data_IF_576958417135
#
_entry.id   IF_576958417135
#
_cell.length_a   1.000
_cell.length_b   1.000
_cell.length_c   1.000
_cell.angle_alpha   90.00
_cell.angle_beta   90.00
_cell.angle_gamma   90.00
#
_symmetry.space_group_name_H-M   'P 1'
#
loop_
_entity.id
_entity.type
_entity.pdbx_description
1 polymer ?
#
# COMPACT_ATOMS: atom_id res chain seq x y z
N UNK A 1 23.84 25.95 -14.31
CA UNK A 1 23.15 25.45 -15.62
C UNK A 1 21.39 25.74 -15.32
N UNK A 2 21.21 24.79 -14.16
CA UNK A 2 19.56 24.76 -14.09
C UNK A 2 19.17 26.47 -13.35
N UNK A 3 20.31 27.12 -12.69
CA UNK A 3 19.62 28.51 -12.16
C UNK A 3 19.42 29.94 -13.17
N UNK A 4 19.85 29.44 -14.61
CA UNK A 4 20.20 30.17 -15.66
C UNK A 4 18.54 30.19 -16.24
N UNK A 5 18.00 29.03 -16.55
CA UNK A 5 16.71 28.96 -17.06
C UNK A 5 15.32 29.68 -16.21
N UNK A 6 15.62 28.98 -14.78
CA UNK A 6 14.50 29.78 -13.84
C UNK A 6 14.64 31.38 -14.56
N UNK A 7 15.81 32.23 -14.35
CA UNK A 7 15.50 33.53 -14.41
C UNK A 7 15.00 34.30 -15.52
N UNK A 8 15.36 33.46 -16.90
CA UNK A 8 14.73 33.65 -18.27
C UNK A 8 13.11 33.57 -18.31
N UNK A 9 12.20 32.69 -17.54
CA UNK A 9 11.07 32.31 -17.31
C UNK A 9 10.33 33.51 -16.45
N UNK A 10 11.56 33.61 -15.41
CA UNK A 10 10.40 34.94 -14.59
C UNK A 10 10.53 36.46 -15.23
N UNK A 11 11.25 36.85 -16.79
CA UNK A 11 11.37 37.77 -17.01
C UNK A 11 10.98 38.32 -18.23
N UNK A 12 10.39 36.49 -18.48
CA UNK A 12 9.56 36.61 -19.76
C UNK A 12 7.58 36.60 -19.24
N UNK A 13 7.56 36.56 -18.03
CA UNK A 13 6.44 36.75 -16.84
C UNK A 13 6.19 37.87 -16.67
N UNK A 14 6.95 38.83 -16.30
CA UNK A 14 6.91 40.34 -16.21
C UNK A 14 6.56 41.46 -17.20
N UNK A 15 6.32 41.14 -18.29
CA UNK A 15 6.24 41.68 -19.14
C UNK A 15 4.99 42.45 -20.50
N UNK A 16 3.98 41.61 -19.88
CA UNK A 16 3.09 41.76 -20.69
C UNK A 16 1.15 41.71 -19.42
N UNK A 17 0.58 42.93 -19.23
CA UNK A 17 -0.72 43.42 -18.72
C UNK A 17 -1.13 43.75 -19.96
N UNK A 18 -1.96 41.99 -20.07
CA UNK A 18 -2.94 41.97 -21.00
C UNK A 18 -2.76 40.31 -21.33
N UNK A 19 -3.08 39.38 -20.41
CA UNK A 19 -3.46 38.40 -21.21
C UNK A 19 -4.75 38.12 -20.52
N UNK A 20 -5.67 37.04 -22.08
CA UNK A 20 -7.12 36.89 -21.98
C UNK A 20 -6.19 35.48 -21.49
N UNK A 21 -8.19 35.53 -20.73
CA UNK A 21 -7.95 33.81 -19.91
C UNK A 21 -7.78 32.48 -20.48
N UNK A 22 -7.11 32.80 -22.11
CA UNK A 22 -6.88 31.38 -22.86
C UNK A 22 -5.77 30.93 -22.80
N UNK A 23 -5.00 31.85 -22.54
CA UNK A 23 -3.45 32.25 -22.38
C UNK A 23 -3.03 31.67 -20.32
N UNK A 24 -3.95 32.39 -19.91
CA UNK A 24 -3.46 31.77 -18.34
C UNK A 24 -3.86 29.71 -18.80
N UNK A 25 -5.00 29.41 -18.78
CA UNK A 25 -5.36 28.06 -18.88
C UNK A 25 -3.71 27.14 -19.82
N UNK A 26 -3.46 27.93 -20.69
CA UNK A 26 -2.62 27.48 -21.95
C UNK A 26 -1.15 27.21 -20.46
N UNK A 27 -0.83 28.67 -19.46
CA UNK A 27 0.35 28.50 -18.73
C UNK A 27 0.08 27.69 -17.31
N UNK A 28 -1.04 27.09 -17.57
CA UNK A 28 -1.74 25.59 -16.35
C UNK A 28 -1.14 24.76 -16.49
N UNK A 29 -1.67 24.62 -18.00
CA UNK A 29 -1.56 23.01 -18.93
C UNK A 29 -0.27 23.29 -19.15
N UNK A 30 1.09 24.32 -19.40
CA UNK A 30 2.66 24.07 -19.56
C UNK A 30 3.02 23.51 -18.50
N UNK A 31 2.75 24.34 -17.25
CA UNK A 31 2.72 23.92 -15.70
C UNK A 31 2.66 22.26 -15.16
N UNK A 32 0.94 21.76 -15.53
CA UNK A 32 0.90 20.86 -15.28
C UNK A 32 2.02 19.26 -16.12
N UNK A 33 1.80 19.94 -17.30
CA UNK A 33 2.73 18.86 -18.37
C UNK A 33 4.40 19.05 -17.81
N UNK A 34 5.03 19.90 -17.35
CA UNK A 34 5.94 20.01 -16.74
C UNK A 34 6.46 19.29 -15.65
N UNK A 35 5.25 19.35 -14.77
CA UNK A 35 5.30 18.66 -13.43
C UNK A 35 5.36 17.06 -13.89
N UNK A 36 4.27 16.61 -14.79
CA UNK A 36 4.21 15.76 -15.22
C UNK A 36 5.56 14.70 -15.48
N UNK A 37 6.54 15.95 -16.13
CA UNK A 37 7.34 15.47 -16.65
C UNK A 37 8.32 15.34 -15.64
N UNK A 38 8.38 16.12 -14.79
CA UNK A 38 9.35 16.60 -14.07
C UNK A 38 9.08 14.97 -12.96
N UNK A 39 7.60 14.87 -12.44
CA UNK A 39 7.07 13.52 -11.53
C UNK A 39 7.92 12.55 -13.01
N UNK A 40 7.85 12.06 -13.93
CA UNK A 40 8.48 11.33 -14.90
C UNK A 40 9.71 11.18 -14.70
N UNK A 41 10.75 12.25 -14.59
CA UNK A 41 12.18 11.83 -14.55
C UNK A 41 12.41 11.60 -12.91
N UNK A 42 11.42 11.89 -11.92
CA UNK A 42 11.68 11.64 -10.39
C UNK A 42 11.35 10.03 -10.62
N UNK A 43 10.29 9.63 -11.15
CA UNK A 43 10.32 8.21 -11.02
C UNK A 43 11.38 7.65 -11.50
N UNK A 44 12.16 7.23 -12.71
CA UNK A 44 12.61 7.35 -13.04
C UNK A 44 14.23 7.36 -12.60
N UNK A 45 15.21 8.63 -11.85
CA UNK A 45 16.05 8.57 -11.37
C UNK A 45 15.97 7.80 -10.20
N UNK A 46 14.97 7.04 -9.32
CA UNK A 46 15.22 6.03 -8.42
C UNK A 46 14.76 4.81 -9.13
N UNK A 47 15.48 4.89 -10.28
CA UNK A 47 15.74 3.25 -11.48
C UNK A 47 17.09 2.55 -11.73
N UNK A 48 17.46 2.24 -11.03
CA UNK A 48 18.50 1.25 -10.51
C UNK A 48 19.36 1.32 -9.41
N UNK A 49 19.67 -0.11 -8.53
CA UNK A 49 20.80 -0.94 -9.32
C UNK A 49 20.00 -2.86 -9.09
N UNK A 50 18.91 -2.97 -9.09
CA UNK A 50 18.60 -3.93 -9.22
C UNK A 50 18.15 -4.40 -10.62
N UNK A 51 18.56 -5.13 -11.58
CA UNK A 51 18.12 -5.18 -12.57
C UNK A 51 16.79 -5.82 -13.07
N UNK A 52 15.78 -5.83 -12.69
CA UNK A 52 14.43 -6.43 -12.12
C UNK A 52 13.41 -5.88 -13.39
N UNK A 53 13.14 -6.28 -13.96
CA UNK A 53 12.54 -6.31 -15.75
C UNK A 53 10.99 -6.14 -15.34
N UNK A 54 10.70 -5.06 -14.08
CA UNK A 54 9.74 -4.45 -14.05
C UNK A 54 8.76 -4.42 -15.11
N UNK A 55 7.24 -4.77 -15.06
CA UNK A 55 6.23 -4.71 -16.07
C UNK A 55 4.84 -4.60 -15.80
N UNK A 56 4.33 -3.32 -15.73
CA UNK A 56 2.82 -3.73 -15.40
C UNK A 56 2.18 -4.54 -16.21
N UNK A 57 1.58 -5.24 -15.12
CA UNK A 57 0.27 -6.19 -16.36
C UNK A 57 -1.41 -5.32 -17.22
N UNK A 58 -1.24 -5.01 -18.36
CA UNK A 58 -1.80 -4.41 -19.41
C UNK A 58 -3.49 -4.34 -18.83
N UNK A 59 -3.76 -5.61 -18.45
CA UNK A 59 -5.15 -5.64 -18.62
C UNK A 59 -5.60 -4.92 -17.20
N UNK A 60 -4.84 -4.79 -16.19
CA UNK A 60 -5.23 -3.98 -14.96
C UNK A 60 -4.05 -2.83 -14.61
N UNK A 61 -4.64 -1.55 -15.46
CA UNK A 61 -4.22 -0.20 -15.17
C UNK A 61 -4.43 0.49 -14.33
N UNK A 62 -5.73 0.42 -14.33
CA UNK A 62 -6.15 1.19 -12.46
C UNK A 62 -5.83 0.53 -11.21
N UNK A 63 -5.97 1.32 -9.75
CA UNK A 63 -5.84 0.52 -8.70
C UNK A 63 -6.99 -0.49 -8.56
N UNK A 64 -8.13 0.07 -8.62
CA UNK A 64 -9.56 -0.59 -8.21
C UNK A 64 -9.28 -2.03 -9.60
N UNK A 65 -10.05 -3.12 -8.85
CA UNK A 65 -9.65 -4.43 -9.79
C UNK A 65 -11.25 -4.87 -9.37
N UNK A 66 -11.87 -4.88 -10.12
CA UNK A 66 -13.33 -5.62 -9.86
C UNK A 66 -13.21 -7.25 -10.07
N UNK A 67 -13.67 -7.77 -8.75
CA UNK A 67 -13.88 -9.23 -8.73
C UNK A 67 -14.39 -10.12 -9.76
N UNK A 68 -15.21 -9.57 -10.83
CA UNK A 68 -15.21 -10.47 -11.72
C UNK A 68 -14.43 -10.35 -12.99
N UNK A 69 -13.58 -9.04 -12.95
CA UNK A 69 -12.51 -9.23 -14.28
C UNK A 69 -11.51 -9.61 -13.31
N UNK A 70 -11.25 -9.90 -12.65
CA UNK A 70 -10.10 -10.56 -11.50
C UNK A 70 -10.02 -11.81 -12.12
N UNK A 71 -11.65 -12.43 -11.40
CA UNK A 71 -12.12 -14.09 -11.92
C UNK A 71 -12.04 -14.46 -13.35
N UNK A 72 -12.61 -13.80 -13.78
CA UNK A 72 -12.89 -14.06 -16.05
C UNK A 72 -11.32 -14.15 -15.80
N UNK A 73 -10.10 -13.22 -15.83
CA UNK A 73 -9.12 -13.17 -16.09
C UNK A 73 -8.19 -14.23 -15.88
N UNK A 74 -8.08 -14.67 -14.44
CA UNK A 74 -8.04 -15.85 -14.26
C UNK A 74 -8.19 -17.27 -14.79
N UNK A 75 -9.32 -17.17 -14.76
CA UNK A 75 -10.40 -18.18 -15.50
C UNK A 75 -9.89 -18.82 -16.84
N UNK A 76 -9.89 -17.42 -18.08
CA UNK A 76 -9.20 -16.77 -18.94
C UNK A 76 -7.77 -17.79 -19.71
N UNK A 77 -7.02 -17.36 -18.43
CA UNK A 77 -5.28 -17.31 -19.11
C UNK A 77 -4.57 -18.20 -18.02
N UNK A 78 -5.11 -18.74 -16.58
CA UNK A 78 -4.22 -19.71 -15.54
C UNK A 78 -5.47 -20.85 -15.23
N UNK A 79 -6.14 -21.44 -16.17
CA UNK A 79 -7.38 -22.49 -15.84
C UNK A 79 -6.66 -23.69 -14.65
N UNK A 80 -5.14 -23.97 -15.40
CA UNK A 80 -4.63 -25.56 -15.05
C UNK A 80 -3.90 -25.06 -14.07
N UNK A 81 -3.71 -23.28 -13.25
CA UNK A 81 -3.01 -23.08 -12.35
C UNK A 81 -3.81 -22.82 -10.88
N UNK A 82 -4.96 -22.69 -10.87
CA UNK A 82 -6.11 -22.25 -10.26
C UNK A 82 -6.96 -23.11 -10.36
N UNK A 83 -7.63 -23.03 -8.67
CA UNK A 83 -8.65 -24.21 -8.21
C UNK A 83 -9.63 -22.89 -7.50
N UNK A 84 -10.66 -23.48 -7.36
CA UNK A 84 -11.83 -22.60 -6.43
C UNK A 84 -11.46 -23.33 -5.27
N UNK A 85 -11.21 -22.14 -3.86
CA UNK A 85 -11.42 -22.73 -3.13
C UNK A 85 -12.62 -22.98 -1.85
N UNK A 86 -13.68 -22.00 -2.73
CA UNK A 86 -15.13 -21.83 -1.88
C UNK A 86 -15.35 -20.39 -2.49
N UNK A 87 -16.43 -19.94 -1.37
CA UNK A 87 -17.15 -18.33 -1.68
C UNK A 87 -17.19 -17.67 -0.66
N UNK A 88 -17.69 -16.51 -1.14
CA UNK A 88 -17.18 -15.57 0.30
C UNK A 88 -18.87 -15.68 0.77
N UNK A 89 -19.21 -14.91 1.58
CA UNK A 89 -20.34 -14.70 2.65
C UNK A 89 -21.66 -14.03 1.53
N UNK A 90 -21.51 -13.53 0.61
CA UNK A 90 -22.23 -13.20 -0.86
C UNK A 90 -22.33 -14.05 -1.65
N UNK A 91 -21.00 -15.28 -2.22
CA UNK A 91 -21.12 -16.59 -2.84
C UNK A 91 -20.59 -16.24 -3.91
N UNK A 92 -19.72 -15.09 -4.30
CA UNK A 92 -18.41 -14.79 -4.98
C UNK A 92 -16.80 -15.81 -4.88
N UNK A 93 -16.72 -16.60 -6.04
CA UNK A 93 -15.38 -17.19 -5.84
C UNK A 93 -14.67 -16.97 -5.23
N UNK A 94 -13.61 -17.72 -4.57
CA UNK A 94 -12.41 -17.22 -4.32
C UNK A 94 -11.00 -18.37 -4.50
N UNK A 95 -10.29 -17.86 -5.53
CA UNK A 95 -9.28 -18.47 -5.80
C UNK A 95 -7.86 -18.68 -5.45
N UNK A 96 -7.50 -20.33 -5.44
CA UNK A 96 -6.21 -20.15 -5.45
C UNK A 96 -5.43 -20.46 -6.37
N UNK A 97 -4.37 -20.07 -7.03
CA UNK A 97 -3.44 -20.66 -7.75
C UNK A 97 -2.28 -20.99 -7.09
N UNK A 98 -1.73 -22.03 -7.69
CA UNK A 98 -0.96 -23.10 -7.16
C UNK A 98 0.43 -23.03 -8.11
N UNK A 99 1.58 -22.88 -7.95
CA UNK A 99 2.64 -22.33 -8.47
C UNK A 99 3.95 -22.77 -7.98
N UNK A 100 4.63 -23.52 -9.05
CA UNK A 100 5.60 -24.03 -8.77
C UNK A 100 5.72 -25.72 -7.83
N UNK A 101 7.06 -26.52 -7.51
CA UNK A 101 6.75 -28.19 -7.34
C UNK A 101 8.30 -28.12 -6.29
N UNK A 102 8.89 -27.16 -5.72
CA UNK A 102 9.97 -27.28 -4.52
C UNK A 102 8.89 -27.74 -4.00
N UNK A 103 10.10 -28.21 -2.42
CA UNK A 103 9.85 -28.37 -1.29
C UNK A 103 9.28 -27.39 -0.57
N UNK A 104 9.80 -26.31 -0.63
CA UNK A 104 9.25 -24.59 0.37
C UNK A 104 8.14 -24.67 0.38
N UNK A 105 7.53 -24.78 0.95
CA UNK A 105 5.98 -24.24 0.75
C UNK A 105 5.30 -22.98 1.62
N UNK A 106 4.96 -22.19 0.63
CA UNK A 106 4.66 -21.30 0.71
C UNK A 106 2.91 -21.11 0.50
N UNK A 107 2.28 -20.34 1.77
CA UNK A 107 1.09 -20.01 1.40
C UNK A 107 1.25 -17.87 1.54
N UNK A 108 0.16 -17.22 0.27
CA UNK A 108 -0.01 -15.87 0.56
C UNK A 108 -1.15 -15.50 -0.06
N UNK A 109 -1.74 -14.93 0.35
CA UNK A 109 -3.18 -13.89 0.32
C UNK A 109 -2.91 -12.25 0.25
N UNK A 110 -4.09 -12.02 -1.02
CA UNK A 110 -3.84 -10.93 -1.17
C UNK A 110 -5.52 -10.27 -0.50
N UNK A 111 -6.10 -9.18 -0.29
CA UNK A 111 -7.02 -8.30 -0.16
C UNK A 111 -7.88 -9.00 1.38
N UNK A 112 -7.34 -9.42 1.87
CA UNK A 112 -8.17 -9.77 3.35
C UNK A 112 -8.90 -8.40 3.63
N UNK A 113 -8.62 -7.54 3.31
CA UNK A 113 -9.02 -6.37 3.44
C UNK A 113 -9.39 -5.87 1.80
N UNK A 114 -10.90 -5.27 1.39
CA UNK A 114 -10.95 -5.24 0.03
C UNK A 114 -10.22 -4.06 -0.99
N UNK A 115 -10.62 -3.13 -0.10
CA UNK A 115 -9.77 -2.53 -0.68
C UNK A 115 -8.51 -1.96 -0.49
N UNK A 116 -7.56 -3.05 -0.10
CA UNK A 116 -5.90 -3.01 -0.11
C UNK A 116 -5.63 -4.29 -1.68
N UNK A 117 -5.74 -3.25 -2.51
CA UNK A 117 -5.35 -4.03 -3.92
C UNK A 117 -3.72 -4.21 -4.19
N UNK A 118 -2.85 -3.74 -3.90
CA UNK A 118 -0.96 -3.45 -4.35
C UNK A 118 -1.04 -5.26 -4.56
N UNK A 119 -1.43 -6.26 -3.45
CA UNK A 119 -0.56 -7.15 -3.39
C UNK A 119 -0.73 -7.84 -4.30
N UNK A 120 -2.72 -7.83 -4.78
CA UNK A 120 -3.19 -8.53 -6.39
C UNK A 120 -2.26 -8.17 -7.01
N UNK A 121 -2.48 -6.83 -7.55
CA UNK A 121 -1.45 -5.83 -8.97
C UNK A 121 -0.28 -6.95 -8.43
N UNK A 122 0.26 -6.55 -7.62
CA UNK A 122 1.71 -7.45 -7.53
C UNK A 122 1.71 -8.71 -8.18
N UNK A 123 1.06 -9.65 -7.68
CA UNK A 123 1.49 -10.76 -8.25
C UNK A 123 0.72 -11.21 -9.56
N UNK A 124 -0.28 -10.19 -10.33
CA UNK A 124 -0.68 -10.05 -11.59
C UNK A 124 0.58 -9.55 -12.60
N UNK A 125 1.56 -8.49 -11.88
CA UNK A 125 2.36 -8.29 -12.58
C UNK A 125 3.72 -9.16 -12.85
N UNK A 126 3.78 -10.39 -11.65
CA UNK A 126 4.70 -11.15 -11.68
C UNK A 126 4.57 -11.82 -12.56
N UNK A 127 3.06 -12.44 -12.58
CA UNK A 127 2.91 -13.74 -13.86
C UNK A 127 2.89 -12.92 -15.32
N UNK A 128 3.16 -11.43 -15.39
CA UNK A 128 3.19 -10.92 -16.78
C UNK A 128 4.66 -10.96 -16.71
N UNK A 129 5.94 -10.70 -16.10
CA UNK A 129 6.88 -10.30 -15.68
C UNK A 129 7.57 -12.24 -16.55
N UNK A 130 6.81 -13.22 -15.39
CA UNK A 130 7.44 -14.66 -15.73
C UNK A 130 6.86 -15.05 -17.14
N UNK A 131 5.72 -14.46 -17.88
CA UNK A 131 5.68 -15.09 -19.11
C UNK A 131 7.13 -14.92 -20.10
N UNK A 132 7.27 -13.17 -20.02
CA UNK A 132 8.67 -12.92 -20.61
C UNK A 132 9.93 -13.00 -20.52
N UNK A 133 9.72 -13.58 -18.63
CA UNK A 133 11.38 -13.94 -18.06
C UNK A 133 11.03 -15.48 -17.72
N UNK A 134 10.63 -16.31 -18.72
CA UNK A 134 10.96 -18.13 -18.04
C UNK A 134 11.92 -18.31 -16.73
N UNK A 135 12.86 -17.66 -17.18
CA UNK A 135 13.94 -17.81 -15.98
C UNK A 135 14.24 -17.67 -14.75
N UNK A 136 13.34 -16.69 -14.40
CA UNK A 136 12.61 -16.04 -13.18
C UNK A 136 11.55 -16.69 -12.41
N UNK A 137 10.69 -17.51 -13.45
CA UNK A 137 10.09 -18.49 -12.70
C UNK A 137 10.87 -19.58 -12.27
N UNK A 138 11.34 -20.37 -13.38
CA UNK A 138 12.16 -21.34 -12.42
C UNK A 138 13.21 -21.63 -11.73
N UNK A 139 13.43 -20.27 -11.50
CA UNK A 139 14.74 -19.83 -10.81
C UNK A 139 14.06 -19.78 -9.13
N UNK A 140 12.58 -19.37 -8.76
CA UNK A 140 11.91 -19.25 -7.61
C UNK A 140 11.24 -20.80 -8.01
N UNK A 141 10.34 -21.59 -8.32
CA UNK A 141 9.64 -22.53 -8.67
C UNK A 141 10.02 -23.91 -8.86
N UNK A 142 11.24 -23.50 -8.64
CA UNK A 142 11.97 -25.24 -9.08
C UNK A 142 12.88 -25.46 -7.10
N UNK A 143 12.63 -23.96 -6.35
CA UNK A 143 12.26 -24.13 -4.91
C UNK A 143 11.31 -24.29 -4.24
N UNK A 144 10.44 -23.55 -4.62
CA UNK A 144 9.30 -23.26 -4.17
C UNK A 144 8.23 -23.94 -4.34
N UNK A 145 6.69 -24.20 -3.67
CA UNK A 145 5.51 -24.31 -3.91
C UNK A 145 4.72 -23.36 -3.71
N UNK A 146 4.31 -22.69 -4.19
CA UNK A 146 3.49 -21.00 -3.92
C UNK A 146 1.91 -21.41 -3.89
N UNK A 147 1.03 -21.53 -3.05
CA UNK A 147 -0.35 -21.39 -3.01
C UNK A 147 -0.85 -19.89 -2.96
N UNK A 148 -1.18 -19.27 -3.62
CA UNK A 148 -1.57 -17.81 -3.78
C UNK A 148 -3.07 -17.25 -4.08
N UNK A 149 -3.88 -16.64 -2.19
CA UNK A 149 -5.19 -16.74 -2.68
C UNK A 149 -5.24 -14.96 -2.92
N UNK A 150 -5.95 -15.42 -4.17
CA UNK A 150 -6.57 -13.92 -4.59
C UNK A 150 -7.60 -13.34 -3.95
N UNK A 151 -7.92 -12.08 -3.84
CA UNK A 151 -9.04 -11.92 -3.36
C UNK A 151 -9.51 -12.13 -2.40
N UNK A 152 -9.20 -12.40 -1.01
CA UNK A 152 -9.75 -13.43 -0.09
C UNK A 152 -11.02 -12.42 0.37
N UNK A 153 -11.26 -11.71 0.19
CA UNK A 153 -12.17 -10.60 0.44
C UNK A 153 -13.39 -10.15 -0.80
N UNK A 154 -13.53 -10.82 -1.58
CA UNK A 154 -14.47 -10.21 -2.95
C UNK A 154 -15.83 -8.94 -2.47
N UNK A 155 -16.78 -9.14 -1.80
CA UNK A 155 -17.31 -8.60 -1.14
C UNK A 155 -16.95 -7.23 -1.00
N UNK A 156 -16.34 -7.27 0.16
CA UNK A 156 -15.20 -5.93 0.17
C UNK A 156 -14.69 -4.92 -0.82
N UNK A 157 -13.66 -5.77 -1.71
CA UNK A 157 -13.05 -5.76 -2.70
C UNK A 157 -14.06 -5.15 -4.14
N UNK A 158 -15.44 -5.51 -4.37
CA UNK A 158 -16.57 -4.89 -4.93
C UNK A 158 -16.44 -3.45 -4.27
N UNK A 159 -16.75 -3.49 -3.22
CA UNK A 159 -17.19 -1.92 -2.76
C UNK A 159 -16.30 -1.02 -2.32
N UNK A 160 -15.00 -1.26 -2.31
CA UNK A 160 -13.75 -0.97 -1.93
C UNK A 160 -13.65 -0.54 -0.41
N UNK A 161 -14.19 -1.34 0.47
CA UNK A 161 -14.69 -1.79 1.66
C UNK A 161 -13.37 -2.28 2.12
N UNK A 162 -12.64 -2.25 3.48
CA UNK A 162 -12.01 -2.83 4.77
C UNK A 162 -12.68 -4.06 4.89
N UNK A 163 -13.64 -4.31 5.29
CA UNK A 163 -14.40 -5.24 6.01
C UNK A 163 -15.73 -5.91 4.98
N UNK A 164 -15.55 -7.54 5.16
CA UNK A 164 -16.44 -8.34 4.75
C UNK A 164 -17.67 -7.82 4.44
N UNK A 165 -18.59 -8.51 3.69
CA UNK A 165 -20.24 -8.40 3.72
C UNK A 165 -20.88 -8.27 5.14
N UNK A 166 -20.11 -9.09 5.74
CA UNK A 166 -21.10 -9.03 7.02
C UNK A 166 -20.45 -7.99 7.93
N UNK A 167 -19.71 -7.13 7.86
CA UNK A 167 -18.59 -5.72 8.10
C UNK A 167 -17.56 -6.35 9.40
N UNK A 168 -17.31 -7.36 9.11
CA UNK A 168 -16.37 -8.19 9.81
C UNK A 168 -14.48 -8.16 9.62
N UNK A 169 -14.28 -7.61 10.43
CA UNK A 169 -12.50 -7.48 9.65
C UNK A 169 -12.01 -8.84 10.60
N UNK A 170 -11.50 -9.37 9.38
CA UNK A 170 -10.74 -10.41 9.04
C UNK A 170 -9.80 -10.92 9.32
N UNK A 171 -8.84 -9.24 10.08
CA UNK A 171 -7.68 -9.67 10.71
C UNK A 171 -7.55 -9.36 12.15
N UNK A 172 -9.07 -8.96 12.83
CA UNK A 172 -9.62 -9.32 14.03
C UNK A 172 -10.34 -10.77 14.08
N UNK A 173 -10.74 -11.78 13.30
CA UNK A 173 -11.51 -12.87 13.54
C UNK A 173 -11.09 -13.91 13.77
N UNK A 174 -9.65 -14.30 13.67
CA UNK A 174 -8.79 -14.79 14.06
C UNK A 174 -8.80 -16.58 14.93
N UNK A 175 -9.54 -15.96 16.32
CA UNK A 175 -9.71 -16.69 17.67
C UNK A 175 -11.43 -17.45 17.51
N UNK A 176 -12.30 -15.92 16.83
CA UNK A 176 -13.67 -16.26 16.44
C UNK A 176 -14.30 -16.77 15.14
N UNK A 177 -13.36 -17.01 13.62
CA UNK A 177 -13.55 -17.61 12.98
C UNK A 177 -14.70 -17.73 12.52
N UNK A 178 -15.81 -16.15 12.58
CA UNK A 178 -17.17 -15.94 12.14
C UNK A 178 -17.24 -15.80 10.56
N UNK A 179 -16.01 -15.10 10.25
CA UNK A 179 -16.18 -15.52 8.65
C UNK A 179 -15.76 -16.26 7.92
N UNK A 180 -16.64 -16.43 6.71
CA UNK A 180 -16.56 -17.34 6.11
C UNK A 180 -15.19 -17.70 5.01
N UNK A 181 -14.80 -16.07 4.87
CA UNK A 181 -13.46 -16.15 3.96
C UNK A 181 -11.86 -16.77 4.88
N UNK A 182 -12.07 -15.91 6.09
CA UNK A 182 -11.07 -16.72 6.86
C UNK A 182 -11.73 -18.18 7.33
N UNK A 183 -12.35 -18.67 7.32
CA UNK A 183 -12.39 -20.36 7.25
C UNK A 183 -11.60 -20.81 6.34
N UNK A 184 -11.99 -20.59 5.29
CA UNK A 184 -11.50 -21.28 3.86
C UNK A 184 -9.84 -21.22 4.02
N UNK A 185 -9.42 -19.67 4.07
CA UNK A 185 -8.23 -19.48 4.56
C UNK A 185 -7.39 -20.31 5.61
N UNK A 186 -8.19 -20.41 6.63
CA UNK A 186 -7.26 -21.19 7.95
C UNK A 186 -7.41 -22.65 7.70
N UNK A 187 -8.53 -23.52 7.40
CA UNK A 187 -8.70 -24.62 6.87
C UNK A 187 -7.69 -25.17 5.76
N UNK A 188 -7.16 -24.02 4.84
CA UNK A 188 -6.23 -24.29 3.71
C UNK A 188 -4.87 -24.58 4.88
N UNK A 189 -4.48 -23.64 5.69
CA UNK A 189 -3.67 -23.63 6.23
C UNK A 189 -3.23 -24.63 7.13
N UNK A 190 -3.83 -25.14 7.61
CA UNK A 190 -4.71 -25.90 8.98
C UNK A 190 -3.84 -27.17 8.62
N UNK A 191 -4.05 -27.42 7.40
CA UNK A 191 -3.80 -28.56 6.22
C UNK A 191 -2.69 -28.66 5.16
N UNK A 192 -2.09 -27.65 5.31
CA UNK A 192 -1.22 -27.67 4.02
C UNK A 192 -0.04 -27.90 4.45
N UNK A 193 0.76 -27.55 5.46
CA UNK A 193 1.87 -27.72 6.13
C UNK A 193 2.70 -26.87 5.58
N UNK A 194 2.67 -25.90 5.68
CA UNK A 194 3.49 -24.46 4.86
C UNK A 194 4.60 -24.40 5.80
N UNK A 195 5.54 -23.56 5.15
CA UNK A 195 7.13 -23.46 5.98
C UNK A 195 7.15 -21.88 6.09
N UNK A 196 6.30 -21.08 5.61
CA UNK A 196 5.61 -19.92 5.40
C UNK A 196 4.34 -19.48 4.89
N UNK A 197 4.66 -18.39 5.13
CA UNK A 197 3.17 -17.21 5.29
C UNK A 197 3.51 -15.51 4.68
N UNK A 198 2.97 -15.45 3.61
CA UNK A 198 2.64 -13.73 3.38
C UNK A 198 1.26 -13.27 3.54
N UNK A 199 1.59 -12.34 4.68
CA UNK A 199 -0.02 -11.40 4.82
C UNK A 199 0.60 -10.42 4.10
N UNK A 200 -0.71 -10.07 3.13
CA UNK A 200 -0.44 -8.66 2.29
C UNK A 200 -1.42 -7.47 2.60
N UNK A 201 -1.30 -6.72 2.56
CA UNK A 201 -1.72 -5.52 2.83
C UNK A 201 -1.06 -4.48 2.51
N UNK A 202 -2.05 -3.00 2.72
CA UNK A 202 -1.82 -1.90 2.31
C UNK A 202 -1.60 -0.66 3.81
N UNK A 203 -1.05 -0.04 4.21
CA UNK A 203 -1.15 1.18 4.63
C UNK A 203 -2.06 2.05 3.74
N UNK A 204 -3.22 2.80 4.75
CA UNK A 204 -4.14 3.70 4.29
C UNK A 204 -3.67 5.37 4.82
N UNK A 205 -2.97 5.64 5.91
CA UNK A 205 -2.46 6.01 6.42
C UNK A 205 -1.19 6.91 5.94
N UNK A 206 -0.28 7.66 5.65
CA UNK A 206 0.89 8.14 5.25
C UNK A 206 1.71 8.01 6.33
N UNK A 207 2.57 7.18 6.62
CA UNK A 207 3.26 6.91 7.73
C UNK A 207 4.69 7.05 6.93
N UNK A 208 5.70 7.66 8.01
CA UNK A 208 7.12 7.75 7.45
C UNK A 208 8.26 6.85 8.24
N UNK A 209 8.95 7.02 7.82
CA UNK A 209 10.49 6.52 8.63
C UNK A 209 11.22 7.09 9.09
N UNK A 210 11.49 8.64 8.77
CA UNK A 210 12.05 9.86 9.38
C UNK A 210 11.23 11.09 9.59
N UNK A 211 9.90 11.21 9.06
CA UNK A 211 9.10 12.05 9.78
C UNK A 211 9.20 12.94 7.98
N UNK A 212 9.78 12.67 6.87
CA UNK A 212 9.96 13.32 5.47
C UNK A 212 9.71 12.40 4.27
N UNK A 213 10.54 10.90 4.47
CA UNK A 213 10.12 10.02 3.43
C UNK A 213 8.76 9.22 3.90
N UNK A 214 8.00 9.09 2.57
CA UNK A 214 7.17 8.34 2.91
C UNK A 214 7.30 6.81 3.11
N UNK A 215 6.74 5.80 4.43
CA UNK A 215 7.12 4.18 4.22
C UNK A 215 6.37 3.51 3.44
N UNK A 216 6.63 3.92 2.00
CA UNK A 216 5.96 2.90 0.72
C UNK A 216 6.49 1.97 0.82
N UNK A 217 7.31 0.65 1.68
CA UNK A 217 7.10 -0.37 1.97
C UNK A 217 7.01 -0.40 3.49
N UNK A 218 6.18 -1.00 4.28
CA UNK A 218 6.30 -1.82 5.67
C UNK A 218 6.36 -3.36 5.86
N UNK A 219 7.10 -3.59 6.92
CA UNK A 219 7.51 -5.41 6.92
C UNK A 219 7.31 -5.32 8.55
N UNK A 220 6.29 -6.40 8.70
CA UNK A 220 6.60 -7.17 10.16
C UNK A 220 6.92 -8.42 10.52
N UNK A 221 7.61 -8.91 11.35
CA UNK A 221 8.01 -10.16 11.83
C UNK A 221 7.04 -10.12 13.02
N UNK A 222 5.23 -10.82 13.22
CA UNK A 222 4.40 -10.68 14.04
C UNK A 222 5.02 -11.40 15.18
N UNK A 223 4.57 -10.86 16.32
CA UNK A 223 4.77 -11.41 17.95
C UNK A 223 3.89 -12.61 18.00
N UNK A 224 4.62 -13.50 18.72
CA UNK A 224 3.56 -14.35 19.27
C UNK A 224 2.89 -14.70 20.70
N UNK A 225 2.79 -13.56 21.20
CA UNK A 225 2.70 -13.02 22.62
C UNK A 225 3.37 -11.95 23.50
N UNK A 226 2.91 -11.25 24.05
CA UNK A 226 2.88 -9.64 24.93
C UNK A 226 4.34 -9.56 25.31
N UNK A 227 4.83 -10.58 25.35
CA UNK A 227 6.25 -9.93 25.79
C UNK A 227 7.12 -9.78 24.74
N UNK A 228 6.51 -10.50 23.42
CA UNK A 228 7.44 -9.72 22.05
C UNK A 228 8.66 -10.83 22.43
N UNK A 229 8.34 -12.06 22.38
CA UNK A 229 9.73 -13.26 22.31
C UNK A 229 10.01 -13.20 21.47
N UNK A 230 11.54 -13.08 21.37
CA UNK A 230 12.15 -13.77 19.78
C UNK A 230 12.50 -15.01 19.98
N UNK A 231 11.14 -15.95 19.01
CA UNK A 231 11.19 -17.26 18.79
C UNK A 231 12.12 -18.00 17.45
N UNK A 232 12.69 -18.96 17.52
CA UNK A 232 12.80 -19.49 16.30
C UNK A 232 11.85 -19.07 15.02
N UNK A 233 10.64 -19.22 15.24
CA UNK A 233 9.98 -18.83 13.96
C UNK A 233 10.02 -17.57 13.98
N UNK A 234 10.25 -16.14 14.73
CA UNK A 234 9.83 -15.30 14.30
C UNK A 234 11.12 -14.85 13.88
N UNK A 235 12.53 -15.09 14.11
CA UNK A 235 13.89 -15.08 13.48
C UNK A 235 14.21 -15.58 12.38
N UNK A 236 13.50 -16.89 12.16
CA UNK A 236 13.39 -17.07 10.45
C UNK A 236 12.71 -15.40 9.64
N UNK A 237 11.85 -15.30 9.81
CA UNK A 237 10.73 -14.05 9.49
C UNK A 237 11.31 -13.05 9.34
N UNK A 238 12.10 -12.54 10.48
CA UNK A 238 13.33 -11.29 11.13
C UNK A 238 14.25 -11.76 9.64
N UNK A 239 14.76 -12.89 9.32
CA UNK A 239 16.17 -12.94 8.43
C UNK A 239 15.61 -12.73 7.06
N UNK A 240 14.30 -13.17 6.59
CA UNK A 240 14.12 -13.13 5.58
C UNK A 240 13.75 -11.51 5.06
N UNK A 241 13.12 -10.77 6.28
CA UNK A 241 12.86 -9.11 5.51
C UNK A 241 14.12 -8.44 5.87
N UNK A 242 15.16 -8.91 6.30
CA UNK A 242 16.48 -8.34 6.29
C UNK A 242 16.87 -8.72 5.22
N UNK A 243 17.23 -9.72 4.91
CA UNK A 243 17.85 -9.72 3.26
C UNK A 243 16.70 -9.32 2.54
N UNK A 244 15.49 -9.13 2.82
CA UNK A 244 14.79 -8.05 1.93
C UNK A 244 15.23 -6.76 1.83
N UNK A 245 15.20 -6.42 3.12
CA UNK A 245 15.59 -4.72 2.91
C UNK A 245 17.02 -4.68 2.56
N UNK A 246 17.87 -5.79 2.48
CA UNK A 246 19.73 -5.45 2.04
C UNK A 246 19.17 -5.51 0.49
N UNK A 247 18.30 -6.29 -0.68
CA UNK A 247 18.27 -6.05 -1.86
C UNK A 247 17.52 -4.54 -2.30
N UNK A 248 16.63 -4.22 -1.66
CA UNK A 248 15.94 -3.52 -1.75
C UNK A 248 15.91 -1.92 -1.08
N UNK A 249 16.71 -1.79 -0.40
CA UNK A 249 17.15 -0.23 0.35
C UNK A 249 17.89 0.58 -0.70
N UNK A 250 18.51 -0.09 -1.86
CA UNK A 250 19.36 0.90 -3.03
C UNK A 250 18.02 1.08 -4.02
N UNK A 251 17.51 0.46 -3.65
CA UNK A 251 16.19 1.28 -5.34
C UNK A 251 14.75 1.88 -4.76
N UNK A 252 15.26 1.83 -3.22
CA UNK A 252 13.72 2.64 -2.29
C UNK A 252 14.60 3.39 -1.10
N UNK A 253 15.92 4.12 -1.35
CA UNK A 253 16.24 4.61 -0.30
C UNK A 253 15.17 5.52 0.81
N UNK A 254 15.57 5.12 1.81
CA UNK A 254 14.82 5.77 3.34
C UNK A 254 13.16 5.75 3.10
N UNK A 255 13.05 4.77 2.64
CA UNK A 255 11.19 4.78 2.41
C UNK A 255 10.72 3.03 2.54
N UNK A 256 12.20 2.41 3.32
CA UNK A 256 11.65 1.23 3.95
C UNK A 256 11.20 1.08 5.23
N UNK A 257 10.39 0.67 5.76
CA UNK A 257 9.91 0.45 7.38
C UNK A 257 10.02 -0.70 8.02
N UNK A 258 9.87 -1.03 9.69
CA UNK A 258 9.33 -1.83 9.89
C UNK A 258 8.39 -1.20 10.58
N UNK A 259 6.66 -2.52 10.66
CA UNK A 259 5.73 -1.84 11.80
C UNK A 259 6.13 -2.14 13.10
N UNK A 260 5.11 -1.62 13.77
CA UNK A 260 4.91 -1.86 15.39
C UNK A 260 5.01 -3.53 15.72
N UNK A 261 5.44 -3.83 16.39
CA UNK A 261 5.51 -5.44 16.57
C UNK A 261 4.46 -5.87 18.07
N UNK A 262 3.63 -5.25 18.01
CA UNK A 262 2.36 -5.25 19.12
C UNK A 262 1.89 -6.41 18.77
N UNK A 263 1.27 -7.02 19.95
CA UNK A 263 1.31 -8.41 19.89
C UNK A 263 -0.38 -8.28 19.95
N UNK A 264 -1.14 -8.41 18.69
CA UNK A 264 -2.82 -8.77 18.25
C UNK A 264 -3.20 -10.03 18.57
N UNK A 265 -3.78 -10.48 19.43
CA UNK A 265 -4.77 -11.99 19.82
C UNK A 265 -5.12 -12.40 19.08
N UNK A 266 -6.22 -11.57 18.10
CA UNK A 266 -6.65 -12.01 17.20
C UNK A 266 -6.75 -11.26 15.99
N UNK A 267 -5.46 -11.12 15.60
CA UNK A 267 -4.77 -11.13 13.79
C UNK A 267 -4.27 -12.00 13.45
N UNK A 268 -4.25 -12.26 12.02
CA UNK A 268 -3.83 -13.49 11.32
C UNK A 268 -2.61 -13.57 11.40
N UNK A 269 -1.63 -12.39 11.34
CA UNK A 269 0.06 -12.70 11.40
C UNK A 269 0.06 -13.28 12.77
N UNK A 270 0.15 -12.70 14.08
CA UNK A 270 0.39 -12.85 15.24
C UNK A 270 0.35 -14.52 15.69
N UNK A 271 -1.17 -14.66 15.07
CA UNK A 271 -1.62 -16.15 15.50
C UNK A 271 -0.71 -17.46 14.42
N UNK A 272 -0.64 -16.90 13.54
CA UNK A 272 -0.01 -18.18 12.13
C UNK A 272 1.79 -18.28 13.15
N UNK A 273 2.24 -17.25 13.28
CA UNK A 273 3.73 -17.23 14.12
C UNK A 273 3.68 -17.32 14.95
N UNK A 274 2.82 -17.46 16.28
CA UNK A 274 2.00 -18.55 17.28
C UNK A 274 1.63 -19.85 16.86
N UNK A 275 1.48 -20.50 15.67
CA UNK A 275 1.21 -21.77 15.50
C UNK A 275 2.55 -22.52 14.61
N UNK A 276 3.54 -21.76 14.53
CA UNK A 276 5.20 -21.91 14.50
C UNK A 276 5.40 -21.74 13.08
N UNK A 277 4.54 -20.93 12.16
CA UNK A 277 4.57 -20.64 10.78
C UNK A 277 4.80 -19.20 10.62
N UNK A 278 6.44 -19.25 10.05
CA UNK A 278 7.32 -17.92 10.02
C UNK A 278 6.29 -17.16 8.86
N UNK A 279 5.69 -15.69 9.50
CA UNK A 279 4.85 -14.88 8.38
C UNK A 279 5.44 -13.53 8.82
N UNK A 280 5.61 -12.97 7.02
CA UNK A 280 5.67 -12.38 6.51
C UNK A 280 4.59 -11.30 6.44
N UNK A 281 3.98 -9.59 7.16
CA UNK A 281 3.16 -8.82 6.78
C UNK A 281 4.19 -8.10 5.89
N UNK A 282 3.08 -7.45 5.04
CA UNK A 282 3.59 -6.31 4.28
C UNK A 282 2.27 -5.59 3.98
N UNK A 283 2.92 -4.37 3.98
CA UNK A 283 2.36 -2.92 4.07
C UNK A 283 3.01 -2.41 2.90
N UNK A 284 1.81 -2.30 2.22
CA UNK A 284 2.40 -1.02 0.62
C UNK A 284 1.84 0.19 1.20
N UNK A 285 2.26 1.24 1.23
CA UNK A 285 2.14 2.04 1.59
C UNK A 285 2.37 3.55 0.76
N UNK A 286 2.30 4.96 1.30
CA UNK A 286 2.63 5.66 0.05
C UNK A 286 3.75 6.37 -0.52
N UNK A 287 3.17 6.33 -1.78
CA UNK A 287 4.96 7.13 -2.35
C UNK A 287 4.91 8.50 -2.98
N UNK A 288 5.75 9.16 -3.38
CA UNK A 288 5.97 10.30 -3.29
C UNK A 288 4.71 10.68 -4.48
N UNK A 289 3.90 11.89 -4.56
CA UNK A 289 2.83 12.16 -5.15
C UNK A 289 1.43 10.83 -6.06
N UNK A 290 1.67 9.74 -4.77
CA UNK A 290 1.11 8.58 -5.93
C UNK A 290 0.04 8.08 -4.78
N UNK A 291 -1.23 9.22 -5.49
CA UNK A 291 -2.22 8.45 -4.72
C UNK A 291 -3.25 7.43 -5.75
N UNK A 292 -2.78 6.95 -6.73
CA UNK A 292 -2.63 5.70 -7.74
C UNK A 292 -2.54 4.37 -7.01
N UNK A 293 -0.93 4.67 -6.13
CA UNK A 293 -0.26 3.57 -5.46
C UNK A 293 0.52 3.03 -7.26
N UNK A 294 0.82 3.14 -8.05
CA UNK A 294 1.45 2.92 -9.30
C UNK A 294 2.88 2.96 -8.73
N UNK A 295 3.68 3.93 -8.17
CA UNK A 295 5.08 4.09 -7.76
C UNK A 295 5.03 2.40 -6.69
N UNK A 296 3.97 2.13 -5.70
CA UNK A 296 3.91 1.38 -4.60
C UNK A 296 3.63 -0.40 -5.25
N UNK A 297 2.65 -0.12 -5.73
CA UNK A 297 2.54 -1.52 -6.86
C UNK A 297 3.98 -2.02 -7.66
N UNK A 298 4.74 -0.87 -7.67
CA UNK A 298 5.86 -1.61 -8.39
C UNK A 298 7.22 -2.09 -7.71
N UNK A 299 6.86 -1.45 -6.63
CA UNK A 299 8.08 -1.65 -5.33
C UNK A 299 7.18 -2.72 -4.33
N UNK A 300 6.00 -2.61 -4.09
CA UNK A 300 5.49 -4.15 -3.82
C UNK A 300 5.62 -5.49 -4.73
N UNK A 301 5.73 -4.98 -6.24
CA UNK A 301 5.65 -6.32 -7.32
C UNK A 301 7.34 -7.07 -6.66
N UNK A 302 8.32 -6.10 -6.69
CA UNK A 302 9.59 -6.29 -6.68
C UNK A 302 9.44 -7.18 -5.05
N UNK A 303 9.36 -6.56 -4.39
CA UNK A 303 9.21 -7.16 -2.79
C UNK A 303 8.88 -8.29 -2.76
N UNK A 304 7.44 -8.54 -3.28
CA UNK A 304 7.53 -9.86 -3.27
C UNK A 304 7.72 -11.02 -3.96
N UNK A 305 8.17 -10.66 -5.05
CA UNK A 305 9.44 -11.64 -6.22
C UNK A 305 10.84 -11.61 -5.03
N UNK A 306 11.37 -10.88 -4.10
CA UNK A 306 12.73 -10.63 -3.37
C UNK A 306 12.12 -11.47 -2.10
N UNK A 307 11.01 -11.82 -1.32
CA UNK A 307 10.66 -12.36 -0.87
C UNK A 307 10.67 -14.08 -0.68
N UNK A 308 10.05 -13.78 -2.13
CA UNK A 308 10.46 -15.50 -2.64
C UNK A 308 11.36 -15.87 -2.82
N UNK A 309 12.43 -15.00 -3.21
CA UNK A 309 13.57 -15.73 -3.50
C UNK A 309 14.78 -15.59 -2.18
N UNK A 310 14.58 -14.42 -0.75
CA UNK A 310 15.26 -14.89 0.12
C UNK A 310 14.14 -15.89 0.99
N UNK A 311 13.30 -16.44 0.99
CA UNK A 311 12.59 -17.54 1.28
C UNK A 311 13.46 -18.67 0.83
N UNK A 312 13.57 -18.85 -0.41
CA UNK A 312 14.50 -19.87 -1.30
C UNK A 312 15.95 -20.16 -1.09
N UNK A 313 16.57 -19.34 -0.91
CA UNK A 313 17.71 -19.01 -0.77
C UNK A 313 17.96 -19.10 0.93
N UNK A 314 17.10 -18.88 1.59
CA UNK A 314 17.63 -19.07 3.87
C UNK A 314 17.10 -20.37 3.87
N UNK A 315 16.02 -20.83 3.15
CA UNK A 315 15.86 -22.03 3.46
C UNK A 315 15.48 -22.63 4.83
N UNK A 316 14.78 -22.01 6.01
CA UNK A 316 14.48 -21.81 7.14
C UNK A 316 15.94 -21.44 7.90
N UNK A 317 16.56 -20.75 7.51
CA UNK A 317 17.63 -20.27 8.40
C UNK A 317 17.56 -19.00 9.07
N UNK A 318 18.41 -19.17 9.84
CA UNK A 318 17.90 -17.49 10.78
C UNK A 318 19.08 -16.54 10.34
N UNK A 319 20.05 -16.68 9.58
CA UNK A 319 21.33 -15.89 9.40
C UNK A 319 21.08 -14.50 9.05
N UNK A 320 21.83 -13.84 10.08
CA UNK A 320 21.26 -12.19 10.33
C UNK A 320 20.41 -11.55 10.77
N UNK A 321 19.19 -12.38 11.44
CA UNK A 321 18.00 -11.61 12.01
C UNK A 321 17.94 -10.68 12.42
N UNK A 322 19.16 -10.60 13.46
CA UNK A 322 19.41 -9.68 14.30
C UNK A 322 19.52 -7.86 13.89
N UNK A 323 19.92 -8.10 12.58
CA UNK A 323 19.97 -7.06 11.71
C UNK A 323 18.52 -6.26 10.99
N UNK A 324 17.44 -7.08 11.15
CA UNK A 324 16.04 -6.68 11.24
C UNK A 324 15.34 -5.58 12.19
N UNK A 325 16.36 -5.39 13.37
CA UNK A 325 16.14 -4.08 14.61
C UNK A 325 16.92 -2.79 13.92
N UNK A 326 17.85 -2.86 13.00
CA UNK A 326 18.43 -1.65 12.14
C UNK A 326 17.27 -1.23 11.30
N UNK A 327 16.03 -1.76 11.00
CA UNK A 327 15.09 -1.40 9.58
C UNK A 327 14.50 -0.03 10.77
N UNK A 328 14.14 1.19 9.70
CA UNK A 328 13.84 2.18 10.35
C UNK A 328 12.44 1.80 10.78
N UNK A 329 11.11 1.82 12.18
CA UNK A 329 10.02 1.81 12.35
C UNK A 329 9.39 2.69 12.07
N UNK A 330 8.11 2.25 11.10
CA UNK A 330 6.96 3.79 10.74
C UNK A 330 6.38 4.55 11.69
N UNK A 331 6.16 5.28 11.46
CA UNK A 331 5.48 6.57 12.32
C UNK A 331 4.64 7.47 11.78
N UNK A 332 3.37 7.26 12.17
CA UNK A 332 2.22 8.08 12.06
C UNK A 332 2.58 9.40 12.10
N UNK A 333 2.55 10.34 10.83
CA UNK A 333 3.19 11.80 11.45
C UNK A 333 2.79 12.40 9.97
N UNK A 334 1.78 12.05 9.36
CA UNK A 334 1.52 12.84 8.37
C UNK A 334 0.18 12.91 7.75
N UNK A 335 -0.71 13.52 7.79
CA UNK A 335 -2.09 13.87 6.69
C UNK A 335 -1.99 13.94 5.33
N UNK A 336 -2.71 13.89 5.02
CA UNK A 336 -2.74 14.41 3.18
C UNK A 336 -2.88 15.63 2.86
N UNK A 337 -2.98 16.54 4.10
CA UNK A 337 -3.62 18.11 3.49
C UNK A 337 -3.67 18.45 4.77
N UNK A 338 -3.24 19.81 5.27
CA UNK A 338 -3.45 20.74 6.53
C UNK A 338 -3.67 21.92 6.21
N UNK A 339 -4.40 22.49 6.38
CA UNK A 339 -5.06 23.94 6.27
C UNK A 339 -4.14 24.67 7.66
N UNK A 340 -2.92 25.26 7.48
CA UNK A 340 -2.28 26.39 8.38
C UNK A 340 -3.00 27.50 8.69
N UNK A 341 -3.00 27.52 10.04
CA UNK A 341 -3.33 29.42 10.08
C UNK A 341 -4.71 29.84 9.78
N UNK A 342 -5.63 29.15 9.93
CA UNK A 342 -7.25 29.34 9.55
C UNK A 342 -8.20 30.15 10.64
N UNK A 343 -8.29 31.05 10.09
CA UNK A 343 -9.26 32.24 10.74
C UNK A 343 -10.81 31.75 10.99
N UNK A 344 -11.25 31.63 12.02
CA UNK A 344 -12.92 30.86 11.94
C UNK A 344 -13.63 32.22 12.11
N UNK A 345 -14.70 32.17 11.82
CA UNK A 345 -15.87 33.61 11.79
C UNK A 345 -16.86 32.77 12.72
N UNK A 346 -16.34 33.05 13.98
CA UNK A 346 -16.62 33.21 15.32
C UNK A 346 -16.85 34.33 15.96
N UNK A 347 -17.40 34.52 16.71
CA UNK A 347 -18.08 35.97 17.68
C UNK A 347 -16.24 36.75 18.70
N UNK A 348 -15.48 35.42 18.88
CA UNK A 348 -14.02 35.84 19.09
C UNK A 348 -12.93 35.36 18.25
N UNK A 349 -11.91 35.96 18.77
CA UNK A 349 -10.73 35.81 17.25
C UNK A 349 -9.89 33.93 17.63
N UNK A 350 -10.30 33.38 16.94
CA UNK A 350 -9.58 31.90 17.15
C UNK A 350 -8.87 31.87 15.79
N UNK A 351 -7.56 30.96 15.45
CA UNK A 351 -6.96 30.58 14.35
C UNK A 351 -6.46 29.42 14.77
N UNK A 352 -6.52 28.57 13.80
CA UNK A 352 -6.52 27.34 14.10
C UNK A 352 -6.34 26.23 13.02
N UNK A 353 -5.51 25.25 12.90
CA UNK A 353 -5.12 24.48 11.93
C UNK A 353 -6.24 23.61 11.59
N UNK A 354 -6.13 22.89 10.68
CA UNK A 354 -7.39 21.47 10.28
C UNK A 354 -6.46 21.03 8.91
N UNK A 355 -6.72 19.65 9.97
CA UNK A 355 -5.89 18.56 9.03
C UNK A 355 -7.46 17.62 8.18
N UNK A 356 -6.75 17.11 7.09
CA UNK A 356 -7.57 16.68 6.14
C UNK A 356 -6.29 15.17 6.19
N UNK A 357 -7.67 14.39 5.52
CA UNK A 357 -7.41 12.93 5.23
C UNK A 357 -8.34 12.32 3.82
N UNK A 358 -7.61 11.72 2.72
CA UNK A 358 -8.49 11.02 2.00
C UNK A 358 -9.25 10.10 2.19
N UNK A 359 -10.60 10.12 2.30
CA UNK A 359 -11.78 9.04 2.06
C UNK A 359 -11.71 8.06 0.87
N UNK A 360 -11.14 7.12 0.28
CA UNK A 360 -11.32 6.70 -1.05
C UNK A 360 -12.39 6.05 -1.22
N UNK A 361 -13.04 5.96 -2.00
CA UNK A 361 -14.20 5.64 -2.91
C UNK A 361 -14.43 5.09 -4.31
N UNK A 362 -14.90 4.28 -4.68
CA UNK A 362 -15.54 3.64 -5.76
C UNK A 362 -17.32 4.21 -5.85
N UNK A 363 -17.40 4.93 -7.25
CA UNK A 363 -18.10 5.53 -7.28
C UNK A 363 -19.31 4.22 -8.14
N UNK A 364 -20.47 3.73 -8.33
CA UNK A 364 -20.96 2.93 -9.14
C UNK A 364 -20.90 2.99 -10.31
N UNK A 365 -20.62 2.26 -11.06
CA UNK A 365 -20.00 2.03 -12.37
C UNK A 365 -19.06 2.27 -12.92
N UNK A 366 -18.25 3.23 -11.67
CA UNK A 366 -16.40 3.51 -12.14
C UNK A 366 -15.35 2.21 -12.07
N UNK A 367 -14.31 2.31 -12.34
CA UNK A 367 -13.25 1.55 -12.47
C UNK A 367 -11.71 2.30 -12.01
N UNK A 368 -12.39 3.54 -11.25
CA UNK A 368 -11.11 4.39 -10.69
C UNK A 368 -11.65 4.87 -9.52
N UNK A 369 -10.93 4.73 -8.51
CA UNK A 369 -11.09 5.28 -7.44
C UNK A 369 -10.99 6.95 -7.33
N UNK A 370 -12.11 7.36 -6.75
CA UNK A 370 -12.51 8.71 -6.07
C UNK A 370 -11.74 8.76 -4.41
N UNK A 371 -11.62 10.52 -4.47
CA UNK A 371 -10.67 10.54 -3.21
C UNK A 371 -11.52 12.18 -2.69
N UNK A 372 -11.92 12.14 -1.60
CA UNK A 372 -12.83 12.70 -0.95
C UNK A 372 -12.38 13.16 0.25
N UNK A 373 -11.79 14.26 0.35
CA UNK A 373 -11.21 15.19 1.02
C UNK A 373 -12.03 15.43 2.49
N UNK A 374 -11.26 15.01 3.91
CA UNK A 374 -12.79 14.38 4.74
C UNK A 374 -11.46 15.39 6.18
N UNK A 375 -12.28 16.07 7.19
CA UNK A 375 -11.66 16.69 8.15
C UNK A 375 -11.69 15.19 9.06
N UNK A 376 -10.58 15.43 9.69
CA UNK A 376 -9.76 14.47 10.54
C UNK A 376 -9.47 15.44 11.86
N UNK A 377 -8.70 16.04 11.63
CA UNK A 377 -8.18 16.98 13.29
C UNK A 377 -8.40 18.29 13.27
N UNK A 378 -8.70 19.57 13.89
CA UNK A 378 -8.84 20.62 14.23
C UNK A 378 -8.35 21.35 15.57
N UNK A 379 -7.93 22.24 15.54
CA UNK A 379 -6.80 23.17 16.39
C UNK A 379 -5.16 23.06 16.04
N UNK A 380 -5.11 22.41 17.74
CA UNK A 380 -3.25 22.51 17.10
C UNK A 380 -2.80 21.37 16.57
N UNK A 381 -2.17 21.38 14.98
CA UNK A 381 -1.66 20.28 14.67
C UNK A 381 -0.22 20.69 14.29
N UNK A 382 0.29 21.21 14.83
CA UNK A 382 2.31 21.82 14.85
C UNK A 382 2.80 20.36 15.29
N UNK A 383 2.18 19.45 15.83
CA UNK A 383 3.09 17.90 15.99
C UNK A 383 3.18 16.98 14.70
N UNK A 384 2.17 17.63 13.88
CA UNK A 384 1.84 16.41 12.44
C UNK A 384 2.48 17.36 11.14
N UNK A 385 2.45 17.15 10.15
CA UNK A 385 2.37 17.37 8.58
C UNK A 385 2.11 17.24 7.84
N UNK A 386 1.48 17.71 6.98
CA UNK A 386 0.80 17.83 5.73
C UNK A 386 1.75 17.22 4.39
N UNK A 387 1.54 16.43 3.70
CA UNK A 387 1.97 16.03 2.64
C UNK A 387 1.22 17.28 1.58
N UNK A 388 0.43 17.96 1.87
CA UNK A 388 0.50 19.47 1.02
C UNK A 388 0.18 19.97 2.61
N UNK A 389 0.60 21.53 2.71
CA UNK A 389 0.38 21.98 3.51
C UNK A 389 -0.32 23.61 2.95
N UNK A 390 -1.11 24.06 3.66
CA UNK A 390 -1.56 25.47 2.70
C UNK A 390 -1.45 26.20 4.26
N UNK A 391 -0.55 27.15 4.14
CA UNK A 391 -0.87 28.46 5.23
C UNK A 391 -1.80 29.39 4.77
N UNK A 392 -2.80 29.87 5.93
CA UNK A 392 -4.13 30.23 5.15
C UNK A 392 -3.37 31.96 6.03
N UNK A 393 -2.34 31.65 6.21
CA UNK A 393 -2.39 33.47 6.78
C UNK A 393 -3.42 34.17 7.38
N UNK A 394 -4.50 33.71 8.41
CA UNK A 394 -5.09 33.98 9.34
C UNK A 394 -6.59 34.40 8.29
N UNK A 395 -6.49 34.17 6.91
CA UNK A 395 -7.62 33.90 6.01
C UNK A 395 -8.55 33.28 6.81
N UNK A 396 -9.96 33.68 6.47
CA UNK A 396 -11.14 33.40 7.14
C UNK A 396 -12.08 32.18 6.28
N UNK A 397 -12.15 31.36 7.23
CA UNK A 397 -13.13 29.98 7.03
C UNK A 397 -14.16 30.81 6.62
N UNK A 398 -14.80 30.48 5.32
CA UNK A 398 -16.10 30.23 4.63
C UNK A 398 -16.76 29.10 4.47
N UNK A 399 -18.06 29.07 4.66
CA UNK A 399 -19.10 28.10 4.94
C UNK A 399 -20.00 28.06 5.76
N UNK A 400 -21.09 27.39 5.07
CA UNK A 400 -22.45 27.62 5.90
C UNK A 400 -22.77 26.94 6.71
N UNK A 401 -21.67 26.30 7.36
CA UNK A 401 -21.36 25.85 8.40
C UNK A 401 -20.12 26.73 9.47
N UNK A 402 -20.56 26.64 10.87
CA UNK A 402 -19.78 28.35 11.62
C UNK A 402 -18.04 27.76 11.48
N UNK A 403 -17.91 26.35 11.93
CA UNK A 403 -16.65 25.47 11.94
C UNK A 403 -16.35 24.55 11.63
N UNK A 404 -15.42 24.12 11.17
CA UNK A 404 -14.87 22.60 9.80
C UNK A 404 -15.26 21.66 11.37
N UNK A 405 -15.75 20.17 10.70
CA UNK A 405 -16.41 19.30 12.04
C UNK A 405 -15.18 18.07 11.32
N UNK A 406 -15.39 17.20 12.81
CA UNK A 406 -14.54 15.95 12.27
C UNK A 406 -15.61 15.09 11.52
N UNK A 407 -14.75 14.15 10.65
CA UNK A 407 -15.55 13.25 9.93
C UNK A 407 -16.40 13.93 8.78
N UNK A 408 -16.42 15.13 8.53
CA UNK A 408 -17.38 15.89 7.31
C UNK A 408 -16.41 16.26 6.43
N UNK A 409 -16.70 16.19 4.94
CA UNK A 409 -16.20 16.48 3.85
C UNK A 409 -15.64 18.33 3.82
N UNK A 410 -14.81 18.47 3.17
CA UNK A 410 -14.32 19.73 3.21
C UNK A 410 -15.03 20.33 2.42
N UNK A 411 -15.74 21.26 2.65
CA UNK A 411 -17.10 22.20 1.78
C UNK A 411 -17.04 23.59 2.25
N UNK A 412 -15.50 23.82 2.63
CA UNK A 412 -15.16 25.20 2.91
C UNK A 412 -14.24 26.08 1.96
N UNK A 413 -14.18 26.97 1.78
CA UNK A 413 -13.12 28.03 0.96
C UNK A 413 -12.01 28.60 2.26
N UNK A 414 -11.60 29.51 1.91
CA UNK A 414 -10.54 30.32 2.37
C UNK A 414 -10.23 31.20 1.68
N UNK A 415 -10.79 32.26 2.49
CA UNK A 415 -11.10 34.14 2.35
C UNK A 415 -10.42 35.15 2.73
#
# INVERSE_FOLDING_TARGET
MFLIENSLIHNLINRQTGISKCLINLQKLILEFAQKKLNLRIVNYYMTPINFPYQQNPDFPNRYISPEKLFFFLQKNYSECISELGTSSLGKPIYKMTLGKGDIKVIAWSQMHGNESNATHAMLDLLAIFKGHPELYEDLFSKISLNFIFMLNPDGSEKWMRRNALDIDMNRDFLKRSSKELKLLLNLIENGNYDYALNLHEQRTIFTTDGKNPATLSFLAPSENFERDLTETRKKTMAVITKMYDRLKNILPNQIARYTDEFYPTSSGDNMTKMGIPTILFEGGHFINDYKRTGTRKFYTIALYEALKAISELNGSTENWENYQNIPQNKETHYDLIYRNVKLNTDFDCILDVAVQYREEILEGDDEISFTPIVVEVGDVSSKKGWEEIDCKGKKFISEKKFPKLDEEVNFKIE
#
